data_IF_175865136888
#
_entry.id   IF_175865136888
#
_cell.length_a   1.000
_cell.length_b   1.000
_cell.length_c   1.000
_cell.angle_alpha   90.00
_cell.angle_beta   90.00
_cell.angle_gamma   90.00
#
_symmetry.space_group_name_H-M   'P 1'
#
loop_
_entity.id
_entity.type
_entity.pdbx_description
1 polymer ?
#
# COMPACT_ATOMS: atom_id res chain seq x y z
N UNK A 1 9.32 4.47 19.66
CA UNK A 1 8.07 4.58 18.55
C UNK A 1 8.39 3.21 17.81
N UNK A 2 7.40 3.28 17.35
CA UNK A 2 7.03 2.18 16.37
C UNK A 2 7.77 1.98 15.47
N UNK A 3 8.44 3.15 14.69
CA UNK A 3 8.96 2.29 13.91
C UNK A 3 10.42 1.18 14.32
N UNK A 4 10.42 1.48 15.94
CA UNK A 4 11.52 0.22 16.15
C UNK A 4 11.44 -1.06 15.41
N UNK A 5 10.14 -0.99 14.97
CA UNK A 5 9.21 -2.56 14.64
C UNK A 5 9.72 -3.29 12.94
N UNK A 6 9.67 -1.67 12.76
CA UNK A 6 9.97 -1.29 10.96
C UNK A 6 10.98 -2.42 10.54
N UNK A 7 12.35 -1.95 11.08
CA UNK A 7 13.52 -2.55 10.75
C UNK A 7 13.92 -3.69 9.99
N UNK A 8 12.56 -4.85 10.91
CA UNK A 8 13.00 -6.08 10.27
C UNK A 8 12.41 -6.47 9.29
N UNK A 9 11.22 -5.41 9.25
CA UNK A 9 10.42 -5.69 7.70
C UNK A 9 11.75 -5.15 6.31
N UNK A 10 12.19 -3.91 7.02
CA UNK A 10 13.00 -3.50 6.06
C UNK A 10 14.12 -4.26 4.94
N UNK A 11 14.41 -5.01 6.04
CA UNK A 11 15.80 -5.88 5.72
C UNK A 11 15.08 -6.71 4.51
N UNK A 12 13.90 -7.11 4.38
CA UNK A 12 13.54 -7.60 2.86
C UNK A 12 13.36 -6.83 1.76
N UNK A 13 12.81 -5.57 1.91
CA UNK A 13 12.07 -4.72 0.63
C UNK A 13 13.19 -3.57 0.45
N UNK A 14 13.68 -3.23 -0.23
CA UNK A 14 13.83 -1.36 -0.51
C UNK A 14 13.30 -0.69 0.09
N UNK A 15 13.75 -0.09 1.19
CA UNK A 15 12.62 0.81 1.53
C UNK A 15 12.44 2.40 0.74
N UNK A 16 13.34 2.19 0.01
CA UNK A 16 13.02 3.35 -1.40
C UNK A 16 11.84 2.84 -2.09
N UNK A 17 11.49 1.70 -2.88
CA UNK A 17 10.83 1.61 -3.51
C UNK A 17 9.56 1.34 -2.72
N UNK A 18 9.34 0.91 -1.15
CA UNK A 18 8.34 1.02 -0.16
C UNK A 18 8.23 2.50 -0.56
N UNK A 19 9.12 3.30 -0.20
CA UNK A 19 8.50 4.98 0.13
C UNK A 19 8.05 5.60 -1.32
N UNK A 20 8.57 5.03 -2.44
CA UNK A 20 8.40 5.64 -3.57
C UNK A 20 6.62 5.17 -3.94
N UNK A 21 6.66 3.94 -3.41
CA UNK A 21 4.77 3.82 -4.08
C UNK A 21 3.75 4.21 -2.64
N UNK A 22 4.63 4.54 -1.54
CA UNK A 22 3.61 5.25 -0.85
C UNK A 22 3.49 6.70 -1.13
N UNK A 23 4.33 7.09 -1.79
CA UNK A 23 4.13 8.66 -1.82
C UNK A 23 3.38 8.88 -3.26
N UNK A 24 3.47 7.23 -4.05
CA UNK A 24 2.54 7.74 -5.35
C UNK A 24 1.22 7.16 -4.43
N UNK A 25 1.03 6.56 -4.18
CA UNK A 25 -0.46 5.91 -3.74
C UNK A 25 -1.27 7.54 -2.72
N UNK A 26 -0.46 8.16 -2.01
CA UNK A 26 -1.05 9.68 -1.19
C UNK A 26 -1.10 10.36 -2.29
N UNK A 27 -0.32 10.04 -3.35
CA UNK A 27 -1.31 11.49 -4.43
C UNK A 27 -2.32 10.92 -5.00
N UNK A 28 -3.15 10.18 -4.54
CA UNK A 28 -4.00 9.96 -5.53
C UNK A 28 -5.52 10.74 -4.46
N UNK A 29 -5.96 11.02 -5.23
CA UNK A 29 -6.78 12.17 -4.27
C UNK A 29 -8.29 11.45 -3.53
N UNK A 30 -7.85 12.15 -1.92
CA UNK A 30 -9.25 11.48 -1.13
C UNK A 30 -8.26 10.44 -0.50
N UNK A 31 -6.94 9.98 -0.48
CA UNK A 31 -6.49 8.97 0.21
C UNK A 31 -6.00 9.91 1.51
N UNK A 32 -5.91 9.11 2.70
CA UNK A 32 -5.25 10.15 3.68
C UNK A 32 -4.46 9.47 4.59
N UNK A 33 -4.66 7.96 4.12
CA UNK A 33 -3.61 6.99 4.98
C UNK A 33 -3.07 5.54 4.06
N UNK A 34 -1.43 5.48 3.98
CA UNK A 34 -1.42 4.88 2.93
C UNK A 34 -0.29 3.59 3.73
N UNK A 35 -0.58 2.19 3.52
CA UNK A 35 0.47 1.56 4.09
C UNK A 35 0.97 0.17 3.11
N UNK A 36 2.02 0.14 2.94
CA UNK A 36 2.32 -0.78 1.75
C UNK A 36 3.73 -1.89 2.74
N UNK A 37 3.29 -2.93 2.27
CA UNK A 37 4.18 -4.01 2.57
C UNK A 37 4.54 -4.78 1.34
N UNK A 38 6.14 -4.95 1.23
CA UNK A 38 6.55 -6.24 0.63
C UNK A 38 6.86 -7.23 0.84
N UNK A 39 7.05 -8.00 -0.08
CA UNK A 39 7.97 -9.20 0.44
C UNK A 39 8.48 -10.32 -1.02
N UNK A 40 9.27 -10.99 -0.73
CA UNK A 40 9.73 -12.07 -1.48
C UNK A 40 9.08 -13.45 -1.67
N UNK A 41 8.44 -13.77 -2.92
CA UNK A 41 8.28 -15.62 -2.88
C UNK A 41 9.06 -16.52 -2.96
N UNK A 42 9.99 -15.70 -3.77
CA UNK A 42 11.14 -16.60 -4.04
C UNK A 42 10.94 -16.68 -5.76
N UNK A 43 12.37 -17.31 -6.39
CA UNK A 43 12.55 -17.05 -7.43
C UNK A 43 11.85 -15.78 -8.42
N UNK A 44 12.70 -14.86 -7.67
CA UNK A 44 12.34 -13.44 -8.16
C UNK A 44 11.00 -13.16 -7.94
N UNK A 45 10.03 -13.70 -7.77
CA UNK A 45 8.47 -13.34 -7.69
C UNK A 45 8.32 -12.45 -6.23
N UNK A 46 7.72 -11.25 -6.05
CA UNK A 46 7.09 -10.41 -5.20
C UNK A 46 6.09 -10.64 -4.97
N UNK A 47 5.48 -10.09 -3.55
CA UNK A 47 3.83 -9.40 -3.88
C UNK A 47 4.33 -8.32 -2.77
N UNK A 48 2.91 -7.51 -2.76
CA UNK A 48 2.76 -6.38 -2.04
C UNK A 48 1.45 -6.26 -1.96
N UNK A 49 1.15 -5.59 -0.62
CA UNK A 49 -0.21 -5.41 0.15
C UNK A 49 -0.29 -4.28 0.43
N UNK A 50 -1.27 -3.75 0.14
CA UNK A 50 -1.41 -2.14 0.14
C UNK A 50 -3.14 -2.11 0.89
N UNK A 51 -2.66 -1.02 2.47
CA UNK A 51 -4.09 -0.83 2.87
C UNK A 51 -4.09 0.68 2.40
N UNK A 52 -5.08 1.50 2.34
CA UNK A 52 -5.51 2.61 1.86
C UNK A 52 -6.45 2.69 2.51
N UNK A 53 -6.93 4.40 3.15
CA UNK A 53 -7.88 4.93 3.77
C UNK A 53 -8.18 6.11 2.92
N UNK A 54 -9.43 6.29 2.52
CA UNK A 54 -9.77 7.20 1.80
C UNK A 54 -11.23 7.44 2.14
N UNK A 55 -11.21 9.42 2.04
CA UNK A 55 -12.44 9.64 2.21
C UNK A 55 -13.18 9.63 1.18
N UNK A 56 -12.81 9.15 0.08
CA UNK A 56 -13.58 9.41 -1.36
C UNK A 56 -13.36 7.69 -1.94
N UNK A 57 -14.71 7.51 -2.27
CA UNK A 57 -15.08 5.40 -3.04
C UNK A 57 -13.62 6.16 -3.99
N UNK A 58 -12.87 4.58 -3.91
CA UNK A 58 -11.76 4.13 -4.64
C UNK A 58 -11.72 2.83 -4.92
N UNK A 59 -11.67 2.80 -5.90
CA UNK A 59 -11.24 1.00 -6.27
C UNK A 59 -10.18 0.57 -6.72
N UNK A 60 -10.04 -0.78 -6.50
CA UNK A 60 -8.80 -1.24 -6.23
C UNK A 60 -8.14 -1.19 -8.05
N UNK A 61 -9.08 -0.75 -9.10
CA UNK A 61 -9.13 -0.63 -10.49
C UNK A 61 -8.13 0.77 -10.23
N UNK A 62 -8.45 1.70 -9.98
CA UNK A 62 -7.97 2.79 -10.32
C UNK A 62 -6.84 3.24 -9.43
N UNK A 63 -6.52 2.46 -7.96
CA UNK A 63 -4.86 2.27 -7.33
C UNK A 63 -4.28 1.42 -8.12
N UNK A 64 -4.65 0.80 -9.37
CA UNK A 64 -3.60 0.15 -10.09
C UNK A 64 -3.29 0.94 -11.02
N UNK A 65 -4.41 2.00 -11.46
CA UNK A 65 -4.21 2.71 -12.17
C UNK A 65 -3.33 3.71 -12.25
N UNK A 66 -3.47 4.30 -11.28
CA UNK A 66 -2.35 5.01 -10.21
C UNK A 66 -1.04 4.85 -10.24
N UNK A 67 -1.15 3.41 -9.87
CA UNK A 67 0.41 3.14 -9.68
C UNK A 67 0.83 2.02 -10.57
N UNK A 68 1.17 2.27 -11.98
CA UNK A 68 1.29 1.06 -12.94
C UNK A 68 2.48 -0.06 -12.51
N UNK A 69 3.47 0.60 -11.62
CA UNK A 69 4.38 -0.44 -11.01
C UNK A 69 4.06 -1.80 -10.48
N UNK A 70 2.51 -1.91 -9.79
CA UNK A 70 2.05 -2.93 -9.46
C UNK A 70 1.86 -3.51 -10.69
N UNK A 71 1.96 -3.53 -11.50
CA UNK A 71 1.83 -4.59 -12.51
C UNK A 71 2.82 -6.01 -12.66
N UNK A 72 4.14 -4.93 -12.01
CA UNK A 72 5.60 -5.83 -12.02
C UNK A 72 5.53 -7.08 -10.72
N UNK A 73 4.34 -7.14 -10.00
CA UNK A 73 4.26 -7.70 -8.52
C UNK A 73 3.26 -8.97 -9.15
N UNK A 74 3.41 -10.81 -8.12
CA UNK A 74 3.28 -11.34 -8.79
C UNK A 74 2.10 -11.88 -8.13
N UNK A 75 1.52 -10.82 -6.71
CA UNK A 75 0.61 -10.81 -6.45
C UNK A 75 0.62 -9.14 -5.73
N UNK A 76 -0.32 -9.05 -5.49
CA UNK A 76 -1.31 -7.61 -5.14
C UNK A 76 -2.21 -7.53 -4.60
N UNK A 77 -2.63 -7.45 -3.49
CA UNK A 77 -3.37 -6.94 -2.34
C UNK A 77 -3.43 -5.85 -2.02
N UNK A 78 -5.13 -5.15 -2.48
CA UNK A 78 -5.36 -3.80 -2.12
C UNK A 78 -6.82 -3.63 -0.93
N UNK A 79 -6.72 -2.87 -0.04
CA UNK A 79 -7.67 -3.24 0.67
C UNK A 79 -8.10 -1.66 0.93
N UNK A 80 -9.18 -1.21 0.84
CA UNK A 80 -9.20 0.28 0.72
C UNK A 80 -10.76 0.41 1.85
N UNK A 81 -10.39 1.26 2.56
CA UNK A 81 -11.13 1.47 3.64
C UNK A 81 -11.53 3.30 3.41
N UNK A 82 -12.95 3.15 3.99
CA UNK A 82 -13.04 4.41 3.92
C UNK A 82 -13.29 4.89 5.29
N UNK A 83 -13.16 6.03 4.96
CA UNK A 83 -12.99 7.06 6.30
C UNK A 83 -14.21 7.55 7.25
N UNK A 84 -15.21 7.54 6.57
CA UNK A 84 -16.47 7.63 7.26
C UNK A 84 -17.01 6.30 7.74
N UNK A 85 -16.87 5.39 7.52
CA UNK A 85 -17.08 3.62 7.71
C UNK A 85 -16.62 3.58 8.94
N UNK A 86 -15.57 3.83 9.57
CA UNK A 86 -14.82 4.05 11.02
C UNK A 86 -15.69 4.96 12.20
N UNK A 87 -16.20 6.11 11.46
CA UNK A 87 -16.54 6.27 12.33
C UNK A 87 -18.08 6.01 12.85
N UNK A 88 -18.70 5.33 12.24
CA UNK A 88 -20.55 4.83 11.86
C UNK A 88 -19.71 3.72 12.79
N UNK A 89 -18.89 2.95 12.85
CA UNK A 89 -19.05 1.60 13.24
C UNK A 89 -19.66 1.68 14.35
N UNK A 90 -19.15 2.63 15.83
CA UNK A 90 -19.31 2.28 17.12
C UNK A 90 -20.85 1.88 17.38
#
# INVERSE_FOLDING_TARGET
LGDTARPLLDARAPSDEIANMERELQGIDGVSRVSVCMWELGSGRRAVTIELTSRRPLSPRAVRAAVPELARFHRTAIEIHGEHGDEESP
#
